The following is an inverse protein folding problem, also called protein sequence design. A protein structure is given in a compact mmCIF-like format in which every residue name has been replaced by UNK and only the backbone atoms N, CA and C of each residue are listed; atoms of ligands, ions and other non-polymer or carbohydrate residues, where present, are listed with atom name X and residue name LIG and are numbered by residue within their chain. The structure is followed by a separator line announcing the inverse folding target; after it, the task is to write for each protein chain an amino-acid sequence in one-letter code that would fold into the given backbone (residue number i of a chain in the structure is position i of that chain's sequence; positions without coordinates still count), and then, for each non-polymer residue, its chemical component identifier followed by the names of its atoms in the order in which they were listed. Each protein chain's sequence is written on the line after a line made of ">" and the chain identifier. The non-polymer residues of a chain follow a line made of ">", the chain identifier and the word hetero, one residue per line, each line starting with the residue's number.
data_IF_884969022356
#
_entry.id   IF_884969022356
#
_cell.length_a   1.000
_cell.length_b   1.000
_cell.length_c   1.000
_cell.angle_alpha   90.00
_cell.angle_beta   90.00
_cell.angle_gamma   90.00
#
_symmetry.space_group_name_H-M   'P 1'
#
loop_
_entity.id
_entity.type
_entity.pdbx_description
1 polymer ?
#
# COMPACT_ATOMS: atom_id res chain seq x y z
N UNK A 1 -38.49 14.45 -100.21
CA UNK A 1 -38.70 14.10 -98.37
C UNK A 1 -37.85 12.95 -97.76
N UNK A 2 -37.61 12.08 -98.73
CA UNK A 2 -36.75 10.86 -98.24
C UNK A 2 -35.30 11.24 -97.30
N UNK A 3 -34.71 12.25 -97.91
CA UNK A 3 -33.53 12.87 -97.23
C UNK A 3 -33.43 13.41 -95.77
N UNK A 4 -34.83 14.34 -95.58
CA UNK A 4 -35.10 14.92 -94.27
C UNK A 4 -35.26 13.98 -93.23
N UNK A 5 -36.19 12.69 -93.98
CA UNK A 5 -36.72 12.11 -92.85
C UNK A 5 -35.29 11.25 -91.75
N UNK A 6 -33.80 10.88 -93.21
CA UNK A 6 -33.00 10.03 -92.90
C UNK A 6 -32.38 11.07 -91.85
N UNK A 7 -32.44 12.39 -92.29
CA UNK A 7 -31.51 13.44 -91.39
C UNK A 7 -32.28 13.57 -89.96
N UNK A 8 -33.62 13.66 -89.87
CA UNK A 8 -34.14 13.65 -88.30
C UNK A 8 -34.10 12.29 -87.71
N UNK A 9 -34.29 10.84 -88.49
CA UNK A 9 -33.80 9.80 -88.24
C UNK A 9 -32.14 9.87 -86.86
N UNK A 10 -31.38 10.45 -87.78
CA UNK A 10 -29.99 10.36 -87.45
C UNK A 10 -30.17 11.37 -86.11
N UNK A 11 -30.73 12.66 -86.35
CA UNK A 11 -30.48 13.72 -84.86
C UNK A 11 -31.32 13.13 -83.66
N UNK A 12 -32.05 12.03 -83.93
CA UNK A 12 -33.32 11.01 -82.65
C UNK A 12 -31.96 10.16 -82.30
N UNK A 13 -31.48 9.42 -83.31
CA UNK A 13 -30.31 8.48 -82.81
C UNK A 13 -29.35 9.27 -81.99
N UNK A 14 -29.01 10.26 -82.41
CA UNK A 14 -27.42 10.37 -81.70
C UNK A 14 -28.18 11.43 -80.42
N UNK A 15 -29.12 11.91 -80.45
CA UNK A 15 -29.65 12.69 -78.91
C UNK A 15 -30.13 10.99 -77.96
N UNK A 16 -30.30 10.79 -78.39
CA UNK A 16 -30.73 9.32 -77.66
C UNK A 16 -29.45 8.60 -76.92
N UNK A 17 -28.55 8.69 -77.80
CA UNK A 17 -27.14 8.18 -77.84
C UNK A 17 -26.33 9.05 -76.49
N UNK A 18 -27.00 10.38 -76.78
CA UNK A 18 -26.23 11.58 -75.77
C UNK A 18 -26.82 11.55 -74.54
N UNK A 19 -28.40 10.98 -74.33
CA UNK A 19 -28.97 10.76 -73.20
C UNK A 19 -28.60 9.80 -72.50
N UNK A 20 -28.42 8.38 -73.31
CA UNK A 20 -27.70 7.21 -72.45
C UNK A 20 -26.56 7.52 -71.90
N UNK A 21 -25.33 8.02 -72.49
CA UNK A 21 -24.48 8.36 -72.28
C UNK A 21 -24.24 9.04 -71.19
N UNK A 22 -25.48 10.31 -70.89
CA UNK A 22 -25.27 10.97 -69.87
C UNK A 22 -26.01 10.27 -68.60
N UNK A 23 -26.49 9.90 -68.62
CA UNK A 23 -27.40 8.66 -67.17
C UNK A 23 -26.60 7.74 -66.65
N UNK A 24 -25.73 7.25 -67.90
CA UNK A 24 -24.68 6.13 -67.30
C UNK A 24 -23.63 7.04 -66.61
N UNK A 25 -22.84 8.18 -67.29
CA UNK A 25 -22.12 9.21 -66.59
C UNK A 25 -22.32 9.57 -65.40
N UNK A 26 -23.84 9.83 -65.24
CA UNK A 26 -24.47 10.14 -63.68
C UNK A 26 -24.21 8.75 -62.83
N UNK A 27 -24.53 7.57 -63.32
CA UNK A 27 -24.93 6.64 -62.46
C UNK A 27 -23.45 6.33 -61.93
N UNK A 28 -22.49 6.13 -62.86
CA UNK A 28 -20.94 5.88 -62.79
C UNK A 28 -20.55 7.03 -61.38
N UNK A 29 -21.00 7.88 -61.46
CA UNK A 29 -20.50 9.29 -60.64
C UNK A 29 -21.20 8.95 -59.03
N UNK A 30 -22.11 8.77 -59.14
CA UNK A 30 -23.27 8.47 -57.77
C UNK A 30 -22.56 7.10 -57.44
N UNK A 31 -22.04 5.82 -57.46
CA UNK A 31 -21.58 4.32 -57.65
C UNK A 31 -19.68 4.74 -56.91
N UNK A 32 -19.30 6.27 -57.65
CA UNK A 32 -17.88 6.52 -56.70
C UNK A 32 -18.18 6.77 -55.65
N UNK A 33 -18.97 7.87 -54.95
CA UNK A 33 -19.44 8.83 -54.31
C UNK A 33 -20.03 7.48 -53.08
N UNK A 34 -20.65 6.67 -53.45
CA UNK A 34 -21.19 5.35 -52.78
C UNK A 34 -19.85 4.37 -52.09
N UNK A 35 -18.97 4.74 -53.21
CA UNK A 35 -17.71 3.62 -52.40
C UNK A 35 -17.08 4.69 -51.29
N UNK A 36 -17.10 5.73 -52.21
CA UNK A 36 -16.37 6.50 -51.07
C UNK A 36 -16.75 6.86 -49.83
N UNK A 37 -18.12 7.01 -49.56
CA UNK A 37 -18.67 7.05 -48.52
C UNK A 37 -19.02 5.86 -47.67
N UNK A 38 -19.09 4.98 -48.39
CA UNK A 38 -18.59 3.01 -47.21
C UNK A 38 -17.20 3.53 -46.75
N UNK A 39 -16.04 4.00 -47.31
CA UNK A 39 -14.84 3.74 -47.21
C UNK A 39 -15.03 4.49 -46.23
N UNK A 40 -15.23 5.83 -45.76
CA UNK A 40 -15.35 6.76 -44.54
C UNK A 40 -16.49 6.63 -43.44
N UNK A 41 -16.94 5.43 -43.71
CA UNK A 41 -17.91 4.99 -42.83
C UNK A 41 -17.19 3.58 -42.04
N UNK A 42 -16.29 2.79 -42.92
CA UNK A 42 -15.39 1.55 -42.33
C UNK A 42 -14.15 2.82 -41.81
N UNK A 43 -13.62 3.29 -41.71
CA UNK A 43 -12.63 4.33 -41.37
C UNK A 43 -13.20 4.96 -39.89
N UNK A 44 -14.66 5.65 -39.85
CA UNK A 44 -15.14 6.22 -38.56
C UNK A 44 -15.78 4.68 -37.64
N UNK A 45 -15.61 3.39 -38.12
CA UNK A 45 -15.87 2.50 -37.47
C UNK A 45 -14.74 2.09 -36.76
N UNK A 46 -13.57 1.93 -37.36
CA UNK A 46 -12.13 1.76 -36.96
C UNK A 46 -11.59 2.49 -35.49
N UNK A 47 -12.18 3.77 -35.54
CA UNK A 47 -11.77 4.86 -34.54
C UNK A 47 -13.13 4.39 -33.85
N UNK A 48 -14.28 4.18 -34.06
CA UNK A 48 -15.11 4.41 -32.86
C UNK A 48 -14.62 2.82 -31.84
N UNK A 49 -14.29 1.79 -32.66
CA UNK A 49 -14.34 0.62 -31.81
C UNK A 49 -13.00 1.13 -31.19
N UNK A 50 -11.51 1.35 -30.99
CA UNK A 50 -10.58 1.95 -30.99
C UNK A 50 -11.00 2.82 -29.64
N UNK A 51 -11.69 4.07 -29.22
CA UNK A 51 -12.14 4.58 -28.48
C UNK A 51 -12.95 4.22 -27.27
N UNK A 52 -13.75 2.82 -28.03
CA UNK A 52 -14.35 1.74 -27.23
C UNK A 52 -14.03 1.09 -26.17
N UNK A 53 -13.01 0.73 -26.67
CA UNK A 53 -11.63 -0.14 -25.90
C UNK A 53 -10.82 0.76 -25.02
N UNK A 54 -10.80 1.67 -25.67
CA UNK A 54 -10.05 2.73 -24.36
C UNK A 54 -10.63 3.21 -23.28
N UNK A 55 -12.33 3.66 -23.23
CA UNK A 55 -13.25 3.48 -22.59
C UNK A 55 -13.37 2.39 -21.53
N UNK A 56 -13.61 1.17 -22.45
CA UNK A 56 -13.48 -0.17 -21.53
C UNK A 56 -12.25 -0.16 -20.40
N UNK A 57 -10.82 0.09 -21.30
CA UNK A 57 -9.91 -0.01 -19.75
C UNK A 57 -10.09 1.15 -19.40
N UNK A 58 -10.57 2.08 -19.41
CA UNK A 58 -10.53 3.60 -18.45
C UNK A 58 -11.53 3.70 -17.48
N UNK A 59 -12.88 2.57 -17.89
CA UNK A 59 -13.58 2.40 -16.57
C UNK A 59 -12.68 0.87 -15.50
N UNK A 60 -12.04 0.28 -15.99
CA UNK A 60 -11.16 -0.67 -15.04
C UNK A 60 -10.57 0.35 -13.87
N UNK A 61 -9.48 1.06 -15.26
CA UNK A 61 -8.49 1.58 -13.70
C UNK A 61 -9.36 2.34 -12.98
N UNK A 62 -10.82 3.10 -12.93
CA UNK A 62 -11.71 3.91 -12.57
C UNK A 62 -12.41 2.75 -11.19
N UNK A 63 -12.20 1.44 -11.56
CA UNK A 63 -12.88 0.37 -10.60
C UNK A 63 -11.68 0.50 -9.83
N UNK A 64 -10.79 0.01 -9.98
CA UNK A 64 -9.50 -0.23 -9.32
C UNK A 64 -9.06 0.73 -8.57
N UNK A 65 -8.78 1.68 -8.91
CA UNK A 65 -8.54 3.20 -7.86
C UNK A 65 -9.53 3.32 -7.00
N UNK A 66 -11.14 3.05 -6.90
CA UNK A 66 -12.16 3.59 -6.29
C UNK A 66 -12.09 2.38 -4.93
N UNK A 67 -11.56 1.19 -5.39
CA UNK A 67 -11.45 -0.31 -4.52
C UNK A 67 -10.08 -0.10 -3.81
N UNK A 68 -9.27 0.86 -4.17
CA UNK A 68 -7.97 1.13 -3.68
C UNK A 68 -8.90 2.09 -2.38
N UNK A 69 -9.21 3.37 -2.90
CA UNK A 69 -9.78 4.61 -1.84
C UNK A 69 -10.79 4.04 -0.73
N UNK A 70 -11.39 3.17 -1.13
CA UNK A 70 -12.39 2.32 -0.45
C UNK A 70 -11.70 1.85 0.62
N UNK A 71 -10.50 1.26 0.57
CA UNK A 71 -9.58 0.70 1.66
C UNK A 71 -8.97 1.56 1.97
N UNK A 72 -8.42 2.44 1.71
CA UNK A 72 -8.00 3.22 2.52
C UNK A 72 -8.87 4.70 3.56
N UNK A 73 -9.91 4.77 3.09
CA UNK A 73 -10.93 5.27 3.71
C UNK A 73 -11.74 4.05 5.06
N UNK A 74 -11.31 3.04 4.85
CA UNK A 74 -11.81 1.99 5.80
C UNK A 74 -10.86 1.65 7.30
N UNK A 75 -9.30 1.23 6.51
CA UNK A 75 -8.41 2.28 7.57
C UNK A 75 -8.16 3.23 8.35
N UNK A 76 -8.90 4.36 7.87
CA UNK A 76 -8.73 5.59 8.57
C UNK A 76 -9.94 5.78 9.57
N UNK A 77 -11.00 4.49 9.46
CA UNK A 77 -12.26 4.58 9.97
C UNK A 77 -11.53 4.01 11.41
N UNK A 78 -10.73 3.13 10.94
CA UNK A 78 -10.51 2.16 12.35
C UNK A 78 -9.47 2.35 13.05
N UNK A 79 -8.57 3.43 12.44
CA UNK A 79 -7.68 4.56 13.07
C UNK A 79 -8.64 5.39 14.12
N UNK A 80 -9.27 6.50 13.74
CA UNK A 80 -10.08 6.92 14.02
C UNK A 80 -10.79 6.50 15.51
N UNK A 81 -11.20 5.90 15.19
CA UNK A 81 -12.31 4.44 16.42
C UNK A 81 -10.86 4.14 17.26
N UNK A 82 -9.76 3.90 17.23
CA UNK A 82 -8.80 3.31 18.00
C UNK A 82 -8.42 4.60 18.97
N UNK A 83 -8.20 6.00 17.72
CA UNK A 83 -7.70 6.67 18.78
C UNK A 83 -8.76 7.11 19.61
N UNK A 84 -9.70 7.30 19.54
CA UNK A 84 -11.63 7.80 20.18
C UNK A 84 -11.23 6.62 21.73
N UNK A 85 -11.00 5.42 20.85
CA UNK A 85 -11.16 4.01 22.22
C UNK A 85 -9.67 4.61 23.21
N UNK A 86 -8.71 4.86 22.35
CA UNK A 86 -7.29 5.18 23.74
C UNK A 86 -7.50 6.23 24.66
N UNK A 87 -7.95 7.41 23.95
CA UNK A 87 -8.28 8.63 24.60
C UNK A 87 -9.63 8.28 25.81
N UNK A 88 -10.45 7.65 25.34
CA UNK A 88 -11.86 7.53 26.32
C UNK A 88 -11.05 6.55 27.59
N UNK A 89 -9.93 5.57 27.06
CA UNK A 89 -9.59 4.08 28.20
C UNK A 89 -8.26 5.34 28.57
N UNK A 90 -7.69 6.30 28.67
CA UNK A 90 -6.79 7.03 29.71
C UNK A 90 -7.66 8.14 30.12
N UNK A 91 -8.93 8.69 30.12
CA UNK A 91 -9.80 9.85 30.10
C UNK A 91 -10.14 9.12 31.61
N UNK A 92 -10.44 7.81 31.96
CA UNK A 92 -11.36 7.02 32.57
C UNK A 92 -10.35 6.63 33.88
N UNK A 93 -9.05 6.55 33.49
CA UNK A 93 -7.36 6.08 34.24
C UNK A 93 -6.94 6.69 34.94
N UNK A 94 -8.02 8.21 35.44
CA UNK A 94 -7.67 8.90 37.15
C UNK A 94 -7.44 8.47 38.31
N UNK A 95 -7.48 7.42 38.32
CA UNK A 95 -7.27 6.49 39.37
C UNK A 95 -6.46 5.76 39.58
N UNK A 96 -5.32 5.83 38.93
CA UNK A 96 -4.14 5.08 39.07
C UNK A 96 -3.31 5.58 39.50
N UNK A 97 -2.12 5.30 40.38
CA UNK A 97 -1.05 5.54 41.28
C UNK A 97 -0.02 6.28 40.49
N UNK A 98 0.41 5.76 38.75
CA UNK A 98 1.10 6.13 37.70
C UNK A 98 0.39 6.10 36.60
N UNK A 99 0.12 7.30 36.26
CA UNK A 99 -0.35 6.77 34.24
C UNK A 99 0.26 6.09 33.62
N UNK A 100 -0.16 5.15 32.81
CA UNK A 100 0.58 4.22 31.78
C UNK A 100 0.96 4.50 30.92
N UNK A 101 2.43 4.24 30.24
CA UNK A 101 2.69 4.91 29.09
C UNK A 101 2.32 3.89 28.05
N UNK A 102 1.41 4.65 26.96
CA UNK A 102 1.48 4.02 25.85
C UNK A 102 0.69 4.70 24.97
N UNK A 103 -0.13 4.12 23.72
CA UNK A 103 0.54 3.02 23.25
C UNK A 103 1.87 3.62 22.59
N UNK A 104 3.04 2.33 22.86
CA UNK A 104 4.35 2.32 22.94
C UNK A 104 5.09 3.32 21.37
N UNK A 105 4.04 2.76 20.47
CA UNK A 105 4.17 3.72 19.10
C UNK A 105 4.14 5.31 18.86
N UNK A 106 3.57 5.29 20.04
CA UNK A 106 2.95 6.72 20.35
C UNK A 106 4.38 8.32 20.85
N UNK A 107 5.12 6.86 21.60
CA UNK A 107 6.65 7.73 22.55
C UNK A 107 7.54 7.27 21.73
N UNK A 108 7.85 6.51 20.34
CA UNK A 108 8.96 6.44 19.60
C UNK A 108 8.90 6.86 17.95
N UNK A 109 9.69 7.60 17.77
CA UNK A 109 10.60 8.87 16.67
C UNK A 109 11.47 7.93 16.14
N UNK A 110 11.25 8.12 14.50
CA UNK A 110 12.48 7.69 13.77
C UNK A 110 13.70 8.57 13.53
N UNK A 111 14.84 8.53 13.50
CA UNK A 111 16.39 9.16 13.07
C UNK A 111 16.26 9.24 11.94
N UNK A 112 16.36 8.39 10.81
CA UNK A 112 16.43 8.66 9.77
C UNK A 112 15.00 8.78 8.78
N UNK A 113 14.41 9.05 9.51
CA UNK A 113 12.56 9.51 8.28
C UNK A 113 12.11 8.14 8.43
N UNK A 114 11.41 8.37 7.00
CA UNK A 114 10.26 7.11 6.73
C UNK A 114 10.79 5.79 5.86
N UNK A 115 12.25 5.72 6.10
CA UNK A 115 12.95 4.95 4.75
C UNK A 115 12.56 3.89 6.07
N UNK A 116 12.43 3.44 7.36
CA UNK A 116 12.56 2.06 8.58
C UNK A 116 11.22 1.77 8.58
N UNK A 117 10.58 2.86 8.16
CA UNK A 117 9.06 2.63 9.08
C UNK A 117 8.44 1.56 8.85
N UNK A 118 8.25 1.08 7.16
CA UNK A 118 7.70 -0.08 7.33
C UNK A 118 8.60 -1.59 7.98
N UNK A 119 9.78 -1.20 7.94
CA UNK A 119 10.35 -2.32 8.22
C UNK A 119 10.26 -2.32 9.84
N UNK A 120 10.47 -1.61 10.75
CA UNK A 120 10.24 -1.22 11.86
C UNK A 120 8.97 -1.96 12.43
N UNK A 121 7.96 -1.19 12.24
CA UNK A 121 6.20 -1.56 12.58
C UNK A 121 6.51 -3.39 12.17
N UNK A 122 7.13 -3.77 10.85
CA UNK A 122 7.10 -5.49 11.16
C UNK A 122 7.97 -6.00 11.95
N UNK A 123 8.96 -5.85 12.57
CA UNK A 123 9.86 -5.89 13.38
C UNK A 123 9.67 -6.34 14.37
N UNK A 124 8.52 -4.62 15.38
CA UNK A 124 8.15 -4.80 16.28
C UNK A 124 6.85 -5.31 16.25
N UNK A 125 6.16 -5.03 15.77
CA UNK A 125 4.67 -5.60 15.57
C UNK A 125 4.06 -4.82 16.85
N UNK A 126 3.11 -5.74 17.29
CA UNK A 126 2.02 -5.65 18.29
C UNK A 126 2.78 -5.19 19.60
N UNK A 127 3.89 -5.14 20.06
CA UNK A 127 4.61 -4.03 20.80
C UNK A 127 4.32 -2.90 20.76
N UNK A 128 4.17 -2.10 20.08
CA UNK A 128 3.52 -0.74 19.48
C UNK A 128 2.69 -0.71 19.84
N UNK A 129 1.44 -1.12 19.98
CA UNK A 129 0.31 -0.94 20.14
C UNK A 129 0.32 -1.25 22.47
N UNK A 130 1.08 -1.54 22.77
CA UNK A 130 1.62 -2.23 24.30
C UNK A 130 1.29 -0.68 25.08
N UNK A 131 0.31 -1.09 26.26
CA UNK A 131 0.53 0.05 27.24
C UNK A 131 1.67 -0.33 28.50
N UNK A 132 2.42 0.22 29.02
CA UNK A 132 3.39 -0.26 29.91
C UNK A 132 2.23 0.49 31.37
N UNK A 133 2.76 -0.64 32.33
CA UNK A 133 2.52 -0.15 33.44
C UNK A 133 3.25 -0.36 34.85
N UNK A 134 3.02 -0.20 35.86
CA UNK A 134 3.93 -0.18 36.94
C UNK A 134 3.79 -1.75 37.84
N UNK A 135 3.08 -2.24 37.98
CA UNK A 135 2.44 -3.18 38.29
C UNK A 135 1.09 -3.88 37.95
N UNK A 136 1.06 -5.04 38.55
CA UNK A 136 -0.60 -5.85 38.73
C UNK A 136 -1.28 -5.84 38.75
N UNK A 137 -1.47 -4.78 39.60
CA UNK A 137 -2.68 -4.03 40.18
C UNK A 137 -3.24 -2.91 39.11
N UNK A 138 -2.24 -2.25 38.84
CA UNK A 138 -2.45 -0.99 37.59
C UNK A 138 -2.84 -1.87 36.43
N UNK A 139 -2.32 -3.03 36.20
CA UNK A 139 -2.60 -3.69 34.96
C UNK A 139 -4.77 -4.38 34.98
N UNK A 140 -4.98 -4.73 35.85
CA UNK A 140 -6.07 -5.14 36.07
C UNK A 140 -7.38 -4.00 36.42
N UNK A 141 -6.87 -2.89 36.76
CA UNK A 141 -7.65 -1.84 36.50
C UNK A 141 -7.50 -0.71 35.49
N UNK A 142 -6.84 -1.03 34.76
CA UNK A 142 -6.26 -0.58 33.41
C UNK A 142 -7.26 -1.97 32.51
N UNK A 143 -7.08 -2.75 32.09
CA UNK A 143 -8.37 -4.01 31.84
C UNK A 143 -9.31 -3.97 32.28
N UNK A 144 -9.70 -3.22 33.25
CA UNK A 144 -11.54 -2.98 33.17
C UNK A 144 -11.88 -1.36 32.98
N UNK A 145 -11.01 -0.68 32.97
CA UNK A 145 -10.96 0.69 32.30
C UNK A 145 -11.34 0.23 30.78
N UNK A 146 -10.40 -0.27 30.24
CA UNK A 146 -10.19 -1.08 28.44
C UNK A 146 -11.62 -1.79 28.43
N UNK A 147 -12.34 -2.50 29.27
CA UNK A 147 -13.91 -3.34 28.87
C UNK A 147 -14.48 -2.35 29.00
N UNK A 148 -14.88 -1.48 29.72
CA UNK A 148 -15.90 -0.35 30.04
C UNK A 148 -15.41 0.96 28.60
N UNK A 149 -14.75 0.86 28.18
CA UNK A 149 -14.52 1.43 26.97
C UNK A 149 -14.28 0.80 25.33
N UNK A 150 -15.32 -0.71 25.67
CA UNK A 150 -15.23 -1.87 24.39
C UNK A 150 -14.01 -1.74 23.77
N UNK A 151 -13.12 -1.62 25.03
CA UNK A 151 -11.62 -1.68 23.56
C UNK A 151 -10.80 -2.98 23.90
N UNK A 152 -11.24 -4.07 22.78
CA UNK A 152 -11.07 -5.59 22.79
C UNK A 152 -9.42 -6.06 22.82
N UNK A 153 -8.80 -4.68 22.41
CA UNK A 153 -7.33 -5.37 22.12
C UNK A 153 -6.33 -5.11 22.62
N UNK A 154 -6.48 -4.77 24.05
CA UNK A 154 -5.47 -4.51 25.37
C UNK A 154 -4.21 -5.08 25.58
N UNK A 155 -3.27 -4.68 25.06
CA UNK A 155 -1.67 -5.28 25.09
C UNK A 155 -0.76 -4.61 26.46
N UNK A 156 -1.08 -5.28 27.41
CA UNK A 156 -0.15 -4.69 28.47
C UNK A 156 1.16 -5.21 28.90
N UNK A 157 1.71 -4.20 29.15
CA UNK A 157 3.22 -5.06 29.77
C UNK A 157 3.35 -4.39 31.02
N UNK A 158 3.69 -5.19 32.43
CA UNK A 158 4.15 -4.70 33.20
C UNK A 158 5.97 -4.49 33.38
N UNK A 159 5.85 -3.07 33.62
CA UNK A 159 7.56 -2.71 33.97
C UNK A 159 7.64 -1.63 35.08
N UNK A 160 8.45 -1.72 35.54
CA UNK A 160 8.95 -0.84 36.25
C UNK A 160 9.53 0.13 35.84
N UNK A 161 9.19 1.68 36.10
CA UNK A 161 9.58 2.81 35.73
C UNK A 161 10.71 3.53 35.84
N UNK A 162 11.12 3.24 37.03
CA UNK A 162 12.53 3.46 37.87
C UNK A 162 13.85 2.70 37.53
N UNK A 163 13.66 1.78 36.60
CA UNK A 163 14.64 1.14 36.14
C UNK A 163 15.54 2.39 35.11
N UNK A 164 17.03 2.36 35.31
CA UNK A 164 17.61 3.27 34.74
C UNK A 164 17.71 2.53 33.08
N UNK A 165 17.84 3.43 32.00
CA UNK A 165 18.28 3.10 30.75
C UNK A 165 19.14 1.89 30.29
N UNK A 166 18.78 1.23 29.63
CA UNK A 166 20.04 -0.18 29.36
C UNK A 166 20.87 0.10 29.06
N UNK A 167 21.56 -0.41 29.34
CA UNK A 167 23.54 0.10 28.73
C UNK A 167 23.82 -1.56 27.60
N UNK A 168 23.36 -1.65 26.55
CA UNK A 168 24.41 -2.67 26.10
C UNK A 168 25.53 -2.75 25.77
N UNK A 169 26.07 -3.51 26.55
CA UNK A 169 27.61 -3.73 25.92
C UNK A 169 27.97 -4.17 24.23
N UNK A 170 28.47 -3.41 23.66
CA UNK A 170 29.01 -3.53 21.95
C UNK A 170 29.32 -5.39 21.78
N UNK A 171 30.07 -5.95 22.57
CA UNK A 171 29.81 -7.07 21.88
C UNK A 171 28.48 -7.94 22.03
N UNK A 172 27.64 -7.83 22.74
CA UNK A 172 25.99 -8.55 22.96
C UNK A 172 25.17 -7.39 21.89
N UNK A 173 25.64 -6.62 20.86
CA UNK A 173 25.09 -6.17 19.81
C UNK A 173 25.34 -6.93 18.40
N UNK A 174 24.79 -6.69 17.74
CA UNK A 174 24.95 -7.34 16.46
C UNK A 174 26.06 -6.56 15.78
N UNK A 175 27.24 -7.53 15.35
CA UNK A 175 28.37 -7.29 14.71
C UNK A 175 27.87 -6.83 12.91
N UNK A 176 27.49 -5.49 12.99
CA UNK A 176 26.90 -5.37 11.64
C UNK A 176 27.29 -4.15 10.79
N UNK A 177 27.29 -3.60 9.89
CA UNK A 177 27.62 -2.52 9.20
C UNK A 177 25.80 -1.66 8.58
N UNK A 178 24.86 -2.89 8.86
CA UNK A 178 23.61 -2.31 8.75
C UNK A 178 22.89 -1.96 10.37
N UNK A 179 21.78 -0.99 9.81
CA UNK A 179 21.33 -0.52 11.06
C UNK A 179 20.55 -1.60 12.01
N UNK A 180 20.79 -1.60 13.17
CA UNK A 180 19.58 -2.36 13.77
C UNK A 180 18.47 -1.30 13.91
N UNK A 181 17.00 -1.97 14.60
CA UNK A 181 15.60 -1.53 15.14
C UNK A 181 16.05 -0.32 16.22
N UNK A 182 16.85 -0.62 16.93
CA UNK A 182 16.55 -0.13 18.01
C UNK A 182 17.65 1.40 18.03
N UNK A 183 18.50 0.87 16.93
CA UNK A 183 20.01 2.24 16.68
C UNK A 183 19.24 3.60 15.93
N UNK A 184 17.99 2.80 15.22
CA UNK A 184 17.32 4.13 14.72
C UNK A 184 15.78 4.63 14.75
N UNK A 185 15.83 3.84 16.06
CA UNK A 185 14.49 4.32 17.14
C UNK A 185 15.33 5.26 18.00
N UNK A 186 14.55 6.39 18.39
CA UNK A 186 13.81 6.93 19.57
C UNK A 186 13.02 7.65 20.54
N UNK A 187 13.60 7.52 21.91
CA UNK A 187 11.98 7.90 22.55
C UNK A 187 12.83 8.65 23.67
N UNK A 188 12.23 10.16 24.56
CA UNK A 188 12.91 10.40 25.53
C UNK A 188 12.32 9.80 26.59
N UNK A 189 11.73 8.90 26.73
CA UNK A 189 11.32 7.70 27.68
C UNK A 189 12.21 6.66 27.89
N UNK A 190 13.14 6.29 29.08
CA UNK A 190 13.88 5.28 29.34
C UNK A 190 13.05 3.98 29.26
N UNK A 191 12.11 3.99 29.59
CA UNK A 191 11.34 2.82 29.77
C UNK A 191 10.87 2.49 28.40
N UNK A 192 10.42 3.13 27.96
CA UNK A 192 10.48 2.71 26.38
C UNK A 192 11.16 2.02 25.94
N UNK A 193 12.49 2.55 25.52
CA UNK A 193 13.40 1.57 24.80
C UNK A 193 14.15 0.40 25.71
N UNK A 194 13.64 0.58 27.09
CA UNK A 194 14.27 -0.62 27.68
C UNK A 194 13.19 -1.75 27.44
N UNK A 195 11.53 -1.61 27.38
CA UNK A 195 10.71 -2.66 26.97
C UNK A 195 10.94 -2.57 25.60
N UNK A 196 11.15 -2.41 24.41
CA UNK A 196 11.25 -2.49 23.10
C UNK A 196 13.07 -3.55 23.38
N UNK A 197 14.14 -3.49 23.84
CA UNK A 197 14.69 -4.33 24.19
C UNK A 197 14.34 -5.57 24.68
N UNK A 198 13.81 -4.96 25.25
CA UNK A 198 13.78 -6.31 26.74
C UNK A 198 12.36 -7.47 26.04
N UNK A 199 11.52 -6.54 25.74
CA UNK A 199 10.00 -7.60 24.92
C UNK A 199 10.28 -7.62 23.80
N UNK A 200 10.93 -6.48 22.74
CA UNK A 200 10.76 -6.19 21.14
C UNK A 200 11.93 -6.93 20.91
N UNK A 201 13.03 -6.93 21.47
CA UNK A 201 14.13 -7.56 21.42
C UNK A 201 15.00 -6.45 20.05
N UNK A 202 14.34 -5.37 19.87
CA UNK A 202 14.97 -4.43 18.87
C UNK A 202 16.50 -4.02 18.64
N UNK A 203 17.11 -4.80 19.73
CA UNK A 203 18.81 -4.80 19.54
C UNK A 203 19.70 -5.85 18.62
N UNK A 204 18.65 -7.31 18.38
CA UNK A 204 18.66 -8.43 17.61
C UNK A 204 18.14 -8.12 15.90
N UNK A 205 17.54 -6.82 15.73
CA UNK A 205 16.99 -7.31 14.58
C UNK A 205 17.84 -6.12 13.78
N UNK A 206 17.76 -6.57 12.84
CA UNK A 206 18.62 -5.73 11.40
C UNK A 206 17.77 -5.38 10.42
N UNK A 207 18.11 -4.56 10.48
CA UNK A 207 17.25 -3.62 9.02
C UNK A 207 18.21 -3.26 7.77
N UNK A 208 17.58 -4.02 6.19
CA UNK A 208 18.60 -4.01 5.39
C UNK A 208 17.61 -3.16 4.05
N UNK A 209 18.32 -2.67 3.22
CA UNK A 209 17.22 -1.99 2.13
C UNK A 209 16.47 -2.87 0.75
N UNK A 210 17.16 -3.97 0.86
CA UNK A 210 16.58 -4.90 -0.67
C UNK A 210 16.37 -6.54 0.33
N UNK A 211 15.55 -6.87 -0.49
CA UNK A 211 15.28 -8.43 -0.59
C UNK A 211 16.63 -9.39 -0.73
N UNK A 212 17.91 -9.16 -1.98
CA UNK A 212 19.02 -9.68 -1.99
C UNK A 212 20.12 -9.69 -0.80
N UNK A 213 19.96 -8.47 -0.27
CA UNK A 213 20.87 -7.88 1.09
C UNK A 213 20.71 -8.72 2.32
N UNK A 214 18.81 -8.52 2.45
CA UNK A 214 18.41 -9.62 3.37
C UNK A 214 18.77 -10.56 3.49
N UNK A 215 18.27 -11.56 2.40
CA UNK A 215 18.86 -13.36 1.93
C UNK A 215 20.45 -13.12 2.67
N UNK A 216 21.69 -11.88 2.27
CA UNK A 216 22.74 -12.35 2.45
C UNK A 216 23.32 -12.30 3.92
N UNK A 217 22.53 -11.18 4.36
CA UNK A 217 22.63 -10.74 6.00
C UNK A 217 21.93 -12.05 6.92
N UNK A 218 20.91 -12.79 6.00
CA UNK A 218 20.10 -13.32 7.18
C UNK A 218 20.77 -14.68 6.86
N UNK A 219 21.25 -15.20 5.74
CA UNK A 219 21.62 -17.10 5.65
C UNK A 219 22.78 -17.10 4.89
N UNK A 220 23.69 -16.41 4.35
CA UNK A 220 25.17 -15.94 4.07
C UNK A 220 26.09 -16.01 5.03
N UNK A 221 26.17 -14.76 5.56
CA UNK A 221 26.43 -13.99 6.80
C UNK A 221 26.38 -14.57 8.22
N UNK A 222 27.53 -14.58 9.09
CA UNK A 222 27.57 -15.14 10.74
C UNK A 222 27.52 -13.86 11.05
N UNK A 223 26.55 -13.52 11.66
CA UNK A 223 26.53 -11.97 12.74
C UNK A 223 26.24 -12.63 13.92
N UNK A 224 26.72 -12.51 14.84
CA UNK A 224 26.65 -12.59 15.85
C UNK A 224 25.40 -11.95 16.98
N UNK A 225 24.78 -12.22 17.74
CA UNK A 225 23.39 -12.01 18.72
C UNK A 225 22.21 -11.32 17.33
N UNK A 226 22.38 -12.01 16.03
CA UNK A 226 21.18 -11.93 15.37
C UNK A 226 20.10 -12.54 15.40
N UNK A 227 18.85 -12.31 15.45
CA UNK A 227 17.77 -12.87 15.42
C UNK A 227 16.93 -13.21 14.28
N UNK A 228 16.68 -11.95 13.95
CA UNK A 228 15.72 -11.68 12.71
C UNK A 228 16.10 -10.76 11.77
N UNK A 229 16.38 -10.19 10.53
CA UNK A 229 15.92 -9.45 9.00
C UNK A 229 15.40 -8.82 9.02
N UNK A 230 15.08 -7.68 8.99
CA UNK A 230 14.01 -7.08 7.81
C UNK A 230 14.08 -5.85 6.55
N UNK A 231 13.94 -6.34 5.87
CA UNK A 231 13.91 -5.18 4.72
C UNK A 231 13.30 -3.95 4.44
N UNK A 232 13.36 -3.26 4.15
CA UNK A 232 12.75 -1.54 3.91
C UNK A 232 11.01 -1.77 3.74
N UNK A 233 11.12 -2.81 3.07
CA UNK A 233 9.68 -3.11 2.34
C UNK A 233 8.87 -4.05 2.99
N UNK A 234 9.70 -4.63 4.16
CA UNK A 234 9.47 -5.35 5.75
C UNK A 234 8.68 -6.87 5.45
N UNK A 235 9.71 -7.37 4.37
CA UNK A 235 9.55 -9.13 4.54
C UNK A 235 10.51 -8.83 6.18
N UNK A 236 10.48 -10.28 6.20
CA UNK A 236 11.11 -10.75 7.62
C UNK A 236 11.88 -12.18 7.04
N UNK A 237 13.25 -12.33 7.32
CA UNK A 237 14.06 -13.19 6.91
C UNK A 237 14.99 -13.72 8.48
N UNK A 238 15.07 -15.18 8.47
CA UNK A 238 15.41 -15.58 9.65
C UNK A 238 15.79 -17.09 9.76
N UNK A 239 17.03 -17.60 10.28
CA UNK A 239 17.46 -19.13 10.72
C UNK A 239 16.98 -19.72 11.80
N UNK A 240 16.14 -21.01 11.82
CA UNK A 240 15.97 -21.16 12.53
C UNK A 240 16.96 -23.22 12.67
N UNK A 241 17.99 -23.22 13.22
CA UNK A 241 19.06 -24.25 13.01
C UNK A 241 19.36 -24.07 11.53
N UNK A 242 19.42 -25.36 10.74
CA UNK A 242 19.74 -25.38 9.23
C UNK A 242 18.32 -25.45 8.39
N UNK A 243 16.96 -24.94 9.18
CA UNK A 243 16.15 -24.16 8.33
C UNK A 243 15.79 -22.14 8.22
N UNK A 244 16.00 -21.84 6.95
CA UNK A 244 16.08 -20.99 6.55
C UNK A 244 14.34 -20.54 5.95
N UNK A 245 14.01 -19.49 6.44
CA UNK A 245 12.62 -18.95 6.31
C UNK A 245 12.91 -17.54 6.12
N UNK A 246 11.53 -17.09 4.78
CA UNK A 246 11.19 -15.91 4.42
C UNK A 246 10.19 -15.65 4.37
N UNK A 247 9.16 -14.47 5.18
CA UNK A 247 7.98 -14.26 5.70
C UNK A 247 8.07 -12.96 4.59
N UNK A 248 6.88 -12.91 3.90
CA UNK A 248 6.13 -11.52 3.02
C UNK A 248 5.77 -10.44 4.46
N UNK A 249 5.47 -9.13 4.00
CA UNK A 249 5.47 -8.66 4.62
C UNK A 249 3.84 -8.33 5.30
N UNK A 250 3.47 -8.81 6.30
CA UNK A 250 2.55 -8.82 7.43
C UNK A 250 1.72 -7.48 6.55
N UNK A 251 0.50 -7.87 6.04
CA UNK A 251 -0.68 -6.79 5.30
C UNK A 251 -1.73 -7.03 6.91
N UNK A 252 -1.05 -6.62 8.21
CA UNK A 252 -2.62 -7.24 8.88
C UNK A 252 -2.48 -5.66 9.07
N UNK A 253 -4.20 -5.32 9.36
CA UNK A 253 -4.87 -3.90 9.59
C UNK A 253 -4.23 -3.42 11.26
N UNK A 254 -4.43 -4.46 11.81
CA UNK A 254 -3.83 -4.76 13.69
C UNK A 254 -2.51 -4.66 13.59
N UNK A 255 -1.37 -4.11 12.76
CA UNK A 255 0.05 -3.91 13.00
C UNK A 255 0.05 -3.04 13.85
N UNK A 256 1.09 -2.42 14.94
CA UNK A 256 1.82 -1.80 15.45
C UNK A 256 2.31 -0.19 14.93
N UNK A 257 2.16 1.12 14.92
CA UNK A 257 2.21 1.98 14.13
C UNK A 257 3.03 2.92 14.80
N UNK A 258 3.92 3.51 14.34
CA UNK A 258 4.71 4.41 14.24
C UNK A 258 4.33 5.78 14.37
N UNK A 259 4.82 7.00 15.40
CA UNK A 259 4.29 7.94 15.73
C UNK A 259 4.41 8.70 14.44
N UNK A 260 3.54 9.17 13.78
CA UNK A 260 3.74 9.96 12.47
C UNK A 260 3.51 9.35 10.89
N UNK A 261 3.60 8.25 10.59
CA UNK A 261 3.79 7.24 9.98
C UNK A 261 2.28 6.85 9.35
#
# INVERSE_FOLDING_TARGET
>A
MAKRVKTFEQQIRDMDEQNIRSTQAEELDMEVKLKEFQAEIDSANVVFQRLRNEEDTLIDQINQAKDETNKIAHEIEEYDKRDRDIRSVSFNFIKATRAPIGPIGAHVTLVDGDKWGTAIECAIGKVLNAFIVTDHKDSLLFRASAREANYKHLQIIIYEFSRPRLHIPDHMLSQTHHPTTISVLRSDNPTVLNVLIDVGNAERQVLVKDYDAGKTVAFDQWISNLKEVYTSDGYKMFSRGSVQTILPPMKNTRGGCLSGS
#
